data_IF_701277634459
#
_entry.id   IF_701277634459
#
_cell.length_a   1.000
_cell.length_b   1.000
_cell.length_c   1.000
_cell.angle_alpha   90.00
_cell.angle_beta   90.00
_cell.angle_gamma   90.00
#
_symmetry.space_group_name_H-M   'P 1'
#
loop_
_entity.id
_entity.type
_entity.pdbx_description
1 polymer ?
#
# COMPACT_ATOMS: atom_id res chain seq x y z
N UNK A 1 -8.36 -13.94 -16.98
CA UNK A 1 -8.64 -12.40 -16.86
C UNK A 1 -7.94 -12.83 -15.87
N UNK A 2 -6.80 -11.57 -15.99
CA UNK A 2 -6.05 -11.28 -14.31
C UNK A 2 -7.23 -10.69 -13.05
N UNK A 3 -6.61 -11.51 -12.13
CA UNK A 3 -7.91 -11.08 -11.23
C UNK A 3 -6.77 -9.44 -10.71
N UNK A 4 -8.29 -9.00 -10.90
CA UNK A 4 -8.06 -7.11 -10.49
C UNK A 4 -7.89 -6.73 -9.08
N UNK A 5 -7.48 -7.97 -8.34
CA UNK A 5 -7.48 -7.78 -6.66
C UNK A 5 -5.94 -7.99 -7.02
N UNK A 6 -5.44 -9.28 -7.33
CA UNK A 6 -4.05 -9.42 -7.76
C UNK A 6 -3.47 -8.58 -8.40
N UNK A 7 -3.79 -7.64 -9.49
CA UNK A 7 -3.18 -6.70 -10.12
C UNK A 7 -3.11 -5.24 -9.28
N UNK A 8 -4.28 -5.19 -8.41
CA UNK A 8 -4.59 -3.85 -7.55
C UNK A 8 -2.98 -3.86 -6.73
N UNK A 9 -3.15 -4.93 -5.69
CA UNK A 9 -1.99 -5.42 -4.85
C UNK A 9 -1.07 -4.86 -4.70
N UNK A 10 -0.36 -5.86 -6.45
CA UNK A 10 1.17 -5.19 -6.62
C UNK A 10 1.09 -4.01 -7.28
N UNK A 11 -0.34 -3.46 -7.63
CA UNK A 11 0.40 -1.82 -8.10
C UNK A 11 0.51 -1.02 -6.51
N UNK A 12 -0.23 -1.67 -5.75
CA UNK A 12 0.21 -0.84 -4.25
C UNK A 12 1.74 -0.64 -3.69
N UNK A 13 2.60 -2.16 -4.39
CA UNK A 13 3.93 -2.36 -3.78
C UNK A 13 4.40 -0.98 -4.43
N UNK A 14 4.08 -1.08 -6.32
CA UNK A 14 4.76 0.12 -7.36
C UNK A 14 4.54 1.34 -6.36
N UNK A 15 3.35 1.39 -6.07
CA UNK A 15 2.78 3.20 -5.46
C UNK A 15 3.55 3.31 -3.98
N UNK A 16 4.07 2.64 -3.38
CA UNK A 16 4.16 2.67 -1.90
C UNK A 16 5.69 2.09 -2.36
N UNK A 17 6.59 2.28 -3.47
CA UNK A 17 8.21 2.21 -3.20
C UNK A 17 8.78 3.60 -3.18
N UNK A 18 9.96 3.26 -2.28
CA UNK A 18 10.81 4.23 -2.25
C UNK A 18 12.03 4.08 -3.04
N UNK A 19 12.96 4.86 -3.75
CA UNK A 19 14.14 4.73 -4.42
C UNK A 19 14.25 5.12 -5.91
N UNK A 20 15.48 5.64 -6.60
CA UNK A 20 15.58 6.11 -7.59
C UNK A 20 14.48 7.15 -8.11
N UNK A 21 12.76 6.30 -8.59
CA UNK A 21 11.48 6.12 -9.34
C UNK A 21 11.17 6.90 -8.60
N UNK A 22 10.64 7.60 -7.10
CA UNK A 22 9.87 8.13 -6.15
C UNK A 22 10.30 9.31 -6.96
N UNK A 23 10.89 9.63 -7.68
CA UNK A 23 10.86 11.66 -8.09
C UNK A 23 9.54 11.29 -9.19
N UNK A 24 9.87 10.11 -9.97
CA UNK A 24 8.30 10.10 -10.98
C UNK A 24 7.10 10.08 -10.33
N UNK A 25 6.46 10.69 -10.96
CA UNK A 25 4.75 10.85 -9.89
C UNK A 25 4.13 9.79 -10.00
N UNK A 26 3.44 9.31 -8.78
CA UNK A 26 2.84 7.97 -8.48
C UNK A 26 1.74 7.60 -9.69
N UNK A 27 1.06 8.43 -10.50
CA UNK A 27 0.01 7.91 -11.45
C UNK A 27 1.17 7.73 -12.80
N UNK A 28 2.14 8.74 -13.21
CA UNK A 28 3.32 8.24 -14.37
C UNK A 28 3.84 6.71 -13.91
N UNK A 29 4.10 6.38 -13.21
CA UNK A 29 4.42 5.37 -12.63
C UNK A 29 3.60 3.73 -12.63
N UNK A 30 2.67 4.11 -12.39
CA UNK A 30 1.26 3.29 -12.40
C UNK A 30 1.13 3.15 -14.03
N UNK A 31 0.84 3.82 -14.49
CA UNK A 31 0.20 4.36 -15.92
C UNK A 31 1.41 3.31 -16.66
N UNK A 32 2.80 3.40 -16.71
CA UNK A 32 3.82 2.63 -17.16
C UNK A 32 4.12 1.55 -16.86
N UNK A 33 3.50 0.94 -15.98
CA UNK A 33 3.56 -0.44 -15.68
C UNK A 33 2.50 -1.43 -15.93
N UNK A 34 0.95 -0.62 -15.55
CA UNK A 34 -0.07 -1.01 -15.95
C UNK A 34 -0.64 -0.35 -16.78
N UNK A 35 -0.33 -0.41 -17.99
CA UNK A 35 -0.54 0.54 -19.33
C UNK A 35 -1.91 0.22 -19.80
N UNK A 36 -2.62 -1.16 -19.45
CA UNK A 36 -4.22 -1.47 -19.68
C UNK A 36 -5.06 -0.76 -18.54
N UNK A 37 -4.72 -0.16 -17.61
CA UNK A 37 -5.18 0.57 -16.60
C UNK A 37 -6.04 1.95 -17.47
N UNK A 38 -7.39 2.10 -17.15
CA UNK A 38 -7.03 3.67 -17.63
C UNK A 38 -7.26 4.48 -16.22
N UNK A 39 -7.26 6.03 -17.09
CA UNK A 39 -7.25 7.11 -16.39
C UNK A 39 -8.37 7.29 -15.08
N UNK A 40 -9.16 6.87 -15.03
CA UNK A 40 -10.26 6.71 -14.19
C UNK A 40 -9.74 5.88 -12.45
N UNK A 41 -9.58 4.84 -13.37
CA UNK A 41 -9.17 3.47 -12.42
C UNK A 41 -7.35 3.79 -11.51
N UNK A 42 -7.08 4.38 -12.81
CA UNK A 42 -5.35 4.91 -11.41
C UNK A 42 -5.85 5.60 -10.53
N UNK A 43 -6.94 7.23 -10.75
CA UNK A 43 -7.08 7.85 -10.16
C UNK A 43 -7.95 7.00 -8.63
N UNK A 44 -8.70 5.96 -8.98
CA UNK A 44 -9.51 5.57 -7.96
C UNK A 44 -8.20 4.74 -6.88
N UNK A 45 -7.47 3.84 -7.74
CA UNK A 45 -6.31 3.63 -6.83
C UNK A 45 -5.55 4.26 -6.11
N UNK A 46 -5.19 5.37 -6.89
CA UNK A 46 -4.05 6.20 -6.05
C UNK A 46 -5.08 6.78 -4.75
N UNK A 47 -5.83 7.11 -4.86
CA UNK A 47 -6.88 7.77 -3.55
C UNK A 47 -6.96 6.43 -2.43
N UNK A 48 -6.95 5.22 -2.83
CA UNK A 48 -6.97 4.22 -1.96
C UNK A 48 -6.24 3.35 -1.47
N UNK A 49 -5.33 3.81 -2.49
CA UNK A 49 -3.06 3.91 -1.59
C UNK A 49 -3.29 4.74 -0.89
N UNK A 50 -3.65 5.99 -0.84
CA UNK A 50 -3.26 7.19 0.27
C UNK A 50 -4.18 6.69 1.49
N UNK A 51 -5.50 5.74 1.30
CA UNK A 51 -5.80 5.92 2.47
C UNK A 51 -5.27 4.66 3.55
N UNK A 52 -4.76 3.75 2.53
CA UNK A 52 -3.97 3.02 2.69
C UNK A 52 -2.80 3.41 3.97
N UNK A 53 -1.85 4.55 3.28
CA UNK A 53 -0.88 5.23 3.91
C UNK A 53 -1.30 5.72 5.08
N UNK A 54 -2.34 6.55 5.43
CA UNK A 54 -2.66 7.14 6.32
C UNK A 54 -3.13 6.51 7.17
N UNK A 55 -3.66 4.96 7.30
CA UNK A 55 -4.00 3.91 8.04
C UNK A 55 -2.75 3.40 8.81
N UNK A 56 -1.85 3.11 7.88
CA UNK A 56 -0.51 2.49 8.12
C UNK A 56 -0.04 3.87 8.92
N UNK A 57 0.17 4.82 8.57
CA UNK A 57 0.67 5.87 9.74
C UNK A 57 -0.06 6.02 10.73
N UNK A 58 -1.72 5.89 11.02
CA UNK A 58 -2.13 6.24 12.42
C UNK A 58 -1.66 4.54 13.15
N UNK A 59 -1.62 3.51 12.22
CA UNK A 59 -1.16 2.45 13.56
C UNK A 59 0.09 2.22 13.61
N UNK A 60 1.07 3.47 13.20
CA UNK A 60 2.36 3.66 13.29
C UNK A 60 2.19 4.63 14.62
N UNK A 61 1.69 5.97 14.99
CA UNK A 61 1.39 6.90 16.01
C UNK A 61 0.62 6.46 17.33
N UNK A 62 -0.05 5.16 16.93
CA UNK A 62 -0.69 4.38 17.85
C UNK A 62 0.58 3.22 18.72
N UNK A 63 1.33 3.09 18.01
CA UNK A 63 2.45 2.35 18.31
C UNK A 63 2.13 0.79 18.24
N UNK A 64 1.10 0.02 17.12
CA UNK A 64 1.28 -0.43 16.61
C UNK A 64 1.18 -1.31 16.07
N UNK A 65 2.62 -0.92 15.09
CA UNK A 65 3.34 -1.70 14.32
C UNK A 65 3.96 -2.84 15.13
N UNK A 66 4.65 -2.55 16.56
CA UNK A 66 5.71 -3.01 17.44
C UNK A 66 5.02 -3.82 18.53
N UNK A 67 3.73 -3.50 18.87
CA UNK A 67 2.83 -3.83 19.50
C UNK A 67 2.00 -4.90 19.10
N UNK A 68 1.36 -4.99 18.10
CA UNK A 68 1.07 -6.30 17.16
C UNK A 68 1.84 -7.26 16.87
N UNK A 69 1.50 -8.63 16.90
CA UNK A 69 2.01 -9.90 16.13
C UNK A 69 1.40 -9.31 14.47
N UNK A 70 2.30 -10.26 13.83
CA UNK A 70 2.59 -10.21 12.61
C UNK A 70 1.06 -10.56 12.21
N UNK A 71 0.17 -11.59 12.39
CA UNK A 71 -1.05 -12.15 12.61
C UNK A 71 -2.21 -11.19 12.76
N UNK A 72 -2.06 -9.93 13.60
CA UNK A 72 -2.80 -9.19 14.28
C UNK A 72 -3.33 -8.35 13.30
N UNK A 73 -2.08 -7.52 12.67
CA UNK A 73 -1.59 -6.52 11.78
C UNK A 73 -2.08 -7.16 10.42
N UNK A 74 -2.28 -8.10 10.07
CA UNK A 74 -2.49 -8.97 9.03
C UNK A 74 -3.97 -8.75 8.73
N UNK A 75 -4.66 -9.49 9.96
CA UNK A 75 -6.06 -9.07 9.92
C UNK A 75 -6.39 -7.59 10.33
N UNK A 76 -5.97 -6.74 10.58
CA UNK A 76 -6.58 -5.52 10.94
C UNK A 76 -6.38 -4.55 9.53
N UNK A 77 -5.01 -5.79 8.88
CA UNK A 77 -5.20 -4.68 7.42
C UNK A 77 -6.44 -5.93 6.73
N UNK A 78 -6.39 -6.71 6.43
CA UNK A 78 -7.33 -7.30 5.64
C UNK A 78 -8.83 -6.72 6.12
N UNK A 79 -9.34 -6.42 7.18
CA UNK A 79 -10.37 -6.13 7.54
C UNK A 79 -10.78 -4.76 6.77
N UNK A 80 -10.09 -3.91 6.03
CA UNK A 80 -10.21 -2.51 5.92
C UNK A 80 -9.60 -2.92 4.54
N UNK A 81 -8.51 -3.48 3.53
CA UNK A 81 -8.52 -3.41 2.70
C UNK A 81 -7.82 -5.04 1.87
N UNK A 82 -9.23 -5.74 1.82
CA UNK A 82 -9.30 -7.38 1.26
C UNK A 82 -8.80 -7.45 0.44
N UNK A 83 -8.26 -6.42 -0.74
CA UNK A 83 -7.73 -6.81 -2.01
C UNK A 83 -6.05 -7.22 -1.53
N UNK A 84 -5.65 -6.92 -0.55
CA UNK A 84 -4.16 -7.05 -0.36
C UNK A 84 -3.68 -8.13 0.02
N UNK A 85 -2.88 -8.44 -0.82
CA UNK A 85 -2.13 -10.13 -0.30
C UNK A 85 -1.24 -9.71 0.64
N UNK A 86 -0.46 -10.83 1.26
CA UNK A 86 0.43 -11.16 2.39
C UNK A 86 2.02 -9.89 1.77
N UNK A 87 2.33 -10.23 0.53
CA UNK A 87 3.66 -9.11 0.23
C UNK A 87 3.05 -8.15 0.26
N UNK A 88 1.95 -7.15 -0.34
CA UNK A 88 1.50 -5.93 0.04
C UNK A 88 1.38 -5.31 1.36
N UNK A 89 0.96 -6.03 2.55
CA UNK A 89 0.71 -6.25 3.95
C UNK A 89 1.99 -6.24 4.26
N UNK A 90 2.86 -6.59 4.04
CA UNK A 90 4.18 -7.38 4.20
C UNK A 90 4.83 -5.46 4.50
N UNK A 91 4.62 -4.63 3.20
CA UNK A 91 5.46 -3.28 2.82
C UNK A 91 4.43 -2.50 3.71
N UNK A 92 3.56 -2.50 3.94
CA UNK A 92 2.50 -2.03 4.59
C UNK A 92 3.20 -2.25 6.02
N UNK A 93 3.18 -3.06 7.03
CA UNK A 93 3.86 -3.36 7.96
C UNK A 93 5.17 -2.95 8.23
N UNK A 94 6.09 -3.51 7.08
CA UNK A 94 7.35 -2.20 6.91
C UNK A 94 7.51 -0.98 7.06
N UNK A 95 6.50 -0.24 6.65
CA UNK A 95 5.67 0.98 6.81
C UNK A 95 5.73 1.91 7.98
N UNK A 96 4.55 0.94 8.33
CA UNK A 96 4.22 1.58 9.75
C UNK A 96 5.62 1.53 11.09
N UNK A 97 6.18 0.36 10.98
CA UNK A 97 8.01 0.28 11.53
C UNK A 97 8.56 1.26 10.87
N UNK A 98 8.57 1.74 10.12
CA UNK A 98 9.46 2.46 9.51
C UNK A 98 8.95 4.16 10.02
N UNK A 99 7.81 4.15 10.32
CA UNK A 99 6.77 5.85 10.38
C UNK A 99 7.38 5.90 12.02
N UNK A 100 6.57 4.42 12.43
CA UNK A 100 6.76 4.62 13.96
C UNK A 100 8.60 4.96 14.77
N UNK A 101 9.35 4.43 13.91
CA UNK A 101 10.78 4.72 14.13
C UNK A 101 11.30 6.50 13.73
N UNK A 102 10.49 7.02 13.36
CA UNK A 102 11.24 8.46 12.41
C UNK A 102 10.39 9.37 12.74
N UNK A 103 8.73 9.21 13.02
CA UNK A 103 8.02 10.44 13.67
C UNK A 103 7.96 10.54 15.35
#
# INVERSE_FOLDING_TARGET
MNDINAVKSRAYLTWAEWGPDARIPRDERLATIYPDLTTAERIAWIKEFGQIESFVWQLAEEGKAQALSREDFTALIHQRFPFMDDEAVGKAHFLASYYQWHG
#
